data_IF_789346366283
#
_entry.id   IF_789346366283
#
_cell.length_a   1.000
_cell.length_b   1.000
_cell.length_c   1.000
_cell.angle_alpha   90.00
_cell.angle_beta   90.00
_cell.angle_gamma   90.00
#
_symmetry.space_group_name_H-M   'P 1'
#
loop_
_entity.id
_entity.type
_entity.pdbx_description
1 polymer ?
#
# COMPACT_ATOMS: atom_id res chain seq x y z
N UNK A 1 -25.34 -5.17 21.32
CA UNK A 1 -23.94 -6.30 20.86
C UNK A 1 -23.12 -5.22 19.89
N UNK A 2 -22.13 -4.59 20.85
CA UNK A 2 -21.86 -3.75 20.25
C UNK A 2 -20.46 -3.68 19.56
N UNK A 3 -20.22 -3.65 18.23
CA UNK A 3 -19.08 -4.10 17.61
C UNK A 3 -17.70 -4.45 18.01
N UNK A 4 -17.33 -5.79 18.32
CA UNK A 4 -15.92 -5.93 18.72
C UNK A 4 -14.63 -5.81 17.75
N UNK A 5 -14.98 -5.40 16.57
CA UNK A 5 -13.78 -5.66 15.32
C UNK A 5 -13.62 -3.95 15.23
N UNK A 6 -13.18 -3.16 15.75
CA UNK A 6 -12.26 -1.53 15.67
C UNK A 6 -11.28 -1.83 15.84
N UNK A 7 -10.72 -2.15 14.50
CA UNK A 7 -9.35 -2.41 13.88
C UNK A 7 -8.48 -0.78 14.26
N UNK A 8 -7.68 -0.28 15.11
CA UNK A 8 -7.25 0.97 14.85
C UNK A 8 -6.44 1.20 13.63
N UNK A 9 -6.87 2.23 12.93
CA UNK A 9 -6.50 2.33 11.40
C UNK A 9 -7.37 2.25 10.14
N UNK A 10 -8.73 1.97 10.48
CA UNK A 10 -10.10 2.57 9.67
C UNK A 10 -10.08 2.02 8.40
N UNK A 11 -9.14 0.91 7.84
CA UNK A 11 -8.94 0.39 6.74
C UNK A 11 -10.39 -0.40 6.49
N UNK A 12 -10.66 -1.50 7.30
CA UNK A 12 -11.37 -2.23 6.77
C UNK A 12 -12.61 -1.73 7.18
N UNK A 13 -13.53 -1.72 7.65
CA UNK A 13 -14.70 -1.16 8.81
C UNK A 13 -15.42 -0.23 7.64
N UNK A 14 -14.30 0.90 7.47
CA UNK A 14 -15.01 2.18 6.76
C UNK A 14 -14.88 1.78 5.27
N UNK A 15 -14.63 0.87 4.52
CA UNK A 15 -14.17 0.44 2.93
C UNK A 15 -15.53 0.00 3.24
N UNK A 16 -15.62 -1.36 4.38
CA UNK A 16 -17.15 -1.99 3.88
C UNK A 16 -18.31 -1.44 3.64
N UNK A 17 -18.04 0.12 4.94
CA UNK A 17 -19.36 0.45 5.75
C UNK A 17 -19.64 1.90 4.29
N UNK A 18 -18.78 2.20 3.30
CA UNK A 18 -18.62 2.86 2.11
C UNK A 18 -18.97 2.11 1.15
N UNK A 19 -18.11 0.67 0.68
CA UNK A 19 -19.20 0.24 -0.04
C UNK A 19 -20.60 -0.28 -0.08
N UNK A 20 -20.83 -0.58 0.68
CA UNK A 20 -22.68 -0.77 1.28
C UNK A 20 -23.11 0.63 1.27
N UNK A 21 -22.62 1.35 1.53
CA UNK A 21 -23.70 2.54 1.11
C UNK A 21 -23.68 3.16 0.05
N UNK A 22 -23.01 2.89 -1.14
CA UNK A 22 -22.87 2.79 -2.55
C UNK A 22 -23.37 2.08 -3.35
N UNK A 23 -23.59 0.97 -2.59
CA UNK A 23 -24.35 -0.38 -3.58
C UNK A 23 -25.53 -0.05 -4.03
N UNK A 24 -26.68 0.61 -3.46
CA UNK A 24 -27.63 1.03 -3.89
C UNK A 24 -27.63 1.61 -5.43
N UNK A 25 -26.82 3.20 -4.90
CA UNK A 25 -26.61 3.94 -6.39
C UNK A 25 -26.05 2.97 -7.11
N UNK A 26 -25.31 1.73 -7.26
CA UNK A 26 -24.49 1.20 -8.41
C UNK A 26 -25.05 0.15 -8.74
N UNK A 27 -26.35 -0.23 -7.87
CA UNK A 27 -27.18 -1.27 -8.72
C UNK A 27 -28.39 -0.55 -9.47
N UNK A 28 -28.27 0.92 -9.10
CA UNK A 28 -29.27 1.81 -10.27
C UNK A 28 -28.42 2.19 -11.41
N UNK A 29 -27.41 2.28 -11.26
CA UNK A 29 -26.49 2.68 -12.68
C UNK A 29 -26.59 1.52 -13.78
N UNK A 30 -26.77 1.92 -15.19
CA UNK A 30 -26.58 0.86 -16.06
C UNK A 30 -25.50 -0.08 -15.94
N UNK A 31 -24.30 0.45 -15.99
CA UNK A 31 -23.05 0.06 -15.57
C UNK A 31 -22.42 0.71 -14.80
N UNK A 32 -21.71 -0.24 -13.58
CA UNK A 32 -20.71 0.29 -12.55
C UNK A 32 -19.54 -0.90 -12.13
N UNK A 33 -18.79 0.20 -11.71
CA UNK A 33 -17.42 -0.20 -11.11
C UNK A 33 -17.32 0.12 -10.15
N UNK A 34 -16.89 -1.14 -8.78
CA UNK A 34 -16.50 -0.46 -7.69
C UNK A 34 -14.76 -0.88 -7.29
N UNK A 35 -14.13 0.08 -7.25
CA UNK A 35 -12.57 -0.46 -7.12
C UNK A 35 -12.26 -0.13 -5.91
N UNK A 36 -11.64 -1.12 -5.02
CA UNK A 36 -10.97 -0.94 -3.55
C UNK A 36 -9.51 -1.26 -4.07
N UNK A 37 -8.71 0.01 -2.98
CA UNK A 37 -7.21 -0.11 -3.38
C UNK A 37 -6.80 -0.78 -1.98
N UNK A 38 -6.06 -2.14 -2.53
CA UNK A 38 -5.69 -2.65 -1.24
C UNK A 38 -4.05 -2.38 -1.63
N UNK A 39 -3.37 -3.47 -1.42
CA UNK A 39 -1.54 -3.00 -2.04
C UNK A 39 -0.84 -4.31 -1.98
N UNK A 40 0.60 -4.85 -2.34
CA UNK A 40 1.13 -5.93 -2.25
C UNK A 40 1.13 -6.52 -0.91
N UNK A 41 0.79 -5.69 0.05
CA UNK A 41 0.75 -5.89 1.82
C UNK A 41 -0.56 -7.07 1.74
N UNK A 42 -1.34 -6.55 0.46
CA UNK A 42 -2.77 -7.48 0.79
C UNK A 42 -2.72 -9.07 0.24
N UNK A 43 -1.40 -9.39 0.04
CA UNK A 43 -1.07 -10.97 -0.58
C UNK A 43 0.24 -11.08 -0.10
N UNK A 44 1.31 -10.05 0.64
CA UNK A 44 2.86 -10.51 0.79
C UNK A 44 2.36 -9.36 2.31
N UNK A 45 2.70 -9.92 3.59
CA UNK A 45 2.51 -9.31 4.66
C UNK A 45 3.79 -8.97 5.44
N UNK A 46 4.57 -8.45 4.30
CA UNK A 46 6.20 -7.81 4.89
C UNK A 46 6.22 -6.48 3.60
N UNK A 47 7.14 -5.63 3.98
CA UNK A 47 8.20 -4.42 3.44
C UNK A 47 9.40 -5.04 3.45
N UNK A 48 9.61 -6.17 3.79
CA UNK A 48 11.47 -6.32 3.79
C UNK A 48 11.80 -6.36 5.11
N UNK A 49 13.11 -7.30 5.34
CA UNK A 49 13.46 -7.70 6.52
C UNK A 49 13.28 -6.72 8.15
N UNK A 50 12.69 -6.66 9.01
CA UNK A 50 13.19 -5.81 10.44
C UNK A 50 11.95 -5.08 10.28
N UNK A 51 11.04 -5.27 8.95
CA UNK A 51 10.36 -3.96 9.18
C UNK A 51 8.84 -4.64 9.34
N UNK A 52 8.55 -5.00 10.13
CA UNK A 52 6.50 -5.44 10.60
C UNK A 52 5.54 -4.59 10.65
N UNK A 53 4.57 -5.23 9.62
CA UNK A 53 3.54 -4.23 9.15
C UNK A 53 2.06 -5.11 9.76
N UNK A 54 2.37 -5.83 10.84
CA UNK A 54 1.39 -6.67 11.18
C UNK A 54 -0.39 -6.38 10.67
N UNK A 55 -0.74 -5.02 11.28
CA UNK A 55 -2.07 -4.27 11.47
C UNK A 55 -2.20 -3.94 10.04
N UNK A 56 -1.30 -3.28 9.33
CA UNK A 56 -1.43 -2.64 8.26
C UNK A 56 -1.41 -4.00 7.23
N UNK A 57 -0.80 -5.24 7.10
CA UNK A 57 -1.05 -6.14 5.95
C UNK A 57 -2.15 -7.01 6.45
N UNK A 58 -2.39 -7.03 7.63
CA UNK A 58 -3.82 -7.92 8.02
C UNK A 58 -4.82 -6.74 7.43
N UNK A 59 -4.80 -5.16 7.15
CA UNK A 59 -6.28 -4.69 6.78
C UNK A 59 -5.94 -4.87 5.41
N UNK A 60 -5.01 -4.44 4.83
CA UNK A 60 -4.93 -5.15 3.35
C UNK A 60 -5.33 -6.23 2.53
N UNK A 61 -4.62 -7.37 3.37
CA UNK A 61 -5.68 -8.42 3.10
C UNK A 61 -7.31 -8.49 3.38
N UNK A 62 -7.85 -8.23 4.38
CA UNK A 62 -9.14 -8.18 4.81
C UNK A 62 -9.95 -6.98 3.71
N UNK A 63 -8.96 -6.08 2.79
CA UNK A 63 -9.66 -5.39 1.79
C UNK A 63 -9.69 -5.83 0.39
N UNK A 64 -8.47 -6.76 0.02
CA UNK A 64 -8.64 -7.86 -0.86
C UNK A 64 -9.75 -9.02 -0.70
N UNK A 65 -9.66 -9.85 0.39
CA UNK A 65 -10.60 -10.53 0.64
C UNK A 65 -11.92 -10.28 0.69
N UNK A 66 -11.71 -8.96 0.87
CA UNK A 66 -13.32 -8.43 0.90
C UNK A 66 -13.94 -8.36 -0.55
N UNK A 67 -13.08 -7.61 -1.38
CA UNK A 67 -13.60 -7.25 -2.15
C UNK A 67 -13.46 -8.35 -3.83
N UNK A 68 -12.81 -9.66 -2.83
CA UNK A 68 -13.02 -10.86 -4.19
C UNK A 68 -13.84 -11.77 -3.40
N UNK A 69 -14.52 -11.40 -2.45
CA UNK A 69 -15.85 -11.69 -2.10
C UNK A 69 -16.87 -11.40 -3.18
N UNK A 70 -16.87 -10.02 -2.94
CA UNK A 70 -17.97 -9.13 -3.46
C UNK A 70 -18.47 -9.00 -4.69
N UNK A 71 -17.14 -9.63 -5.63
CA UNK A 71 -17.13 -9.65 -7.29
C UNK A 71 -18.06 -11.28 -7.07
N UNK A 72 -18.03 -12.34 -6.39
CA UNK A 72 -18.96 -13.34 -6.51
C UNK A 72 -20.12 -12.96 -5.98
N UNK A 73 -20.61 -12.22 -5.14
CA UNK A 73 -22.04 -12.06 -4.20
C UNK A 73 -22.63 -11.00 -5.77
N UNK A 74 -22.01 -9.99 -6.68
CA UNK A 74 -22.45 -9.07 -7.25
C UNK A 74 -22.66 -9.90 -8.91
N UNK A 75 -21.82 -10.79 -9.04
CA UNK A 75 -22.48 -12.34 -10.29
C UNK A 75 -23.72 -12.79 -9.64
N UNK A 76 -24.19 -12.86 -8.83
CA UNK A 76 -25.40 -13.73 -8.23
C UNK A 76 -26.16 -12.38 -8.16
N UNK A 77 -26.49 -11.09 -7.98
CA UNK A 77 -27.43 -10.38 -7.47
C UNK A 77 -27.14 -9.32 -7.81
N UNK A 78 -26.58 -8.88 -9.14
CA UNK A 78 -26.16 -7.22 -9.17
C UNK A 78 -25.17 -7.78 -10.97
N UNK A 79 -25.46 -8.32 -11.88
CA UNK A 79 -24.30 -8.96 -12.71
C UNK A 79 -23.90 -7.54 -13.66
N UNK A 80 -24.37 -6.82 -13.82
CA UNK A 80 -24.14 -5.34 -14.04
C UNK A 80 -23.12 -4.45 -13.19
N UNK A 81 -22.89 -4.92 -12.62
CA UNK A 81 -21.81 -4.50 -11.14
C UNK A 81 -20.59 -4.93 -11.18
N UNK A 82 -19.73 -4.08 -11.79
CA UNK A 82 -18.47 -4.82 -11.72
C UNK A 82 -17.34 -4.57 -10.10
N UNK A 83 -16.66 -5.35 -9.64
CA UNK A 83 -15.57 -4.48 -8.53
C UNK A 83 -14.09 -5.17 -9.11
N UNK A 84 -13.33 -4.57 -8.71
CA UNK A 84 -11.71 -4.74 -8.39
C UNK A 84 -10.89 -4.08 -7.75
N UNK A 85 -10.19 -4.58 -7.54
CA UNK A 85 -9.16 -4.83 -6.40
C UNK A 85 -7.55 -4.38 -6.83
N UNK A 86 -7.16 -3.26 -6.47
CA UNK A 86 -6.29 -3.01 -6.84
C UNK A 86 -4.52 -2.71 -5.96
N UNK A 87 -3.72 -3.44 -6.37
CA UNK A 87 -2.25 -4.07 -5.64
C UNK A 87 -1.60 -3.41 -5.80
N UNK A 88 -1.01 -1.91 -5.60
CA UNK A 88 0.17 -1.42 -5.70
C UNK A 88 1.54 -2.13 -5.20
N UNK A 89 2.31 -1.77 -5.90
CA UNK A 89 3.65 -1.91 -5.08
C UNK A 89 4.28 -0.58 -4.73
N UNK A 90 5.16 0.10 -5.36
CA UNK A 90 6.07 1.36 -4.98
C UNK A 90 5.43 2.29 -6.28
N UNK A 91 4.78 2.83 -5.50
CA UNK A 91 3.80 3.94 -6.43
C UNK A 91 4.55 5.53 -5.77
N UNK A 92 4.72 6.44 -6.44
CA UNK A 92 5.09 7.51 -5.95
C UNK A 92 4.28 8.88 -5.49
N UNK A 93 4.09 8.81 -4.50
CA UNK A 93 3.02 9.81 -3.94
C UNK A 93 3.59 10.12 -2.41
N UNK A 94 2.49 11.21 -1.91
CA UNK A 94 3.09 11.07 -0.34
C UNK A 94 2.17 10.78 0.75
N UNK A 95 2.48 9.55 0.37
CA UNK A 95 2.37 8.62 1.57
C UNK A 95 2.68 8.27 3.09
N UNK A 96 3.90 8.55 3.03
CA UNK A 96 4.77 9.28 4.35
C UNK A 96 3.66 10.04 5.06
N UNK A 97 3.70 11.36 4.56
CA UNK A 97 3.43 12.47 4.90
C UNK A 97 1.89 12.76 5.22
N UNK A 98 1.24 12.09 4.50
CA UNK A 98 -0.60 11.64 4.74
C UNK A 98 -0.60 10.66 5.36
N UNK A 99 0.04 9.80 5.71
CA UNK A 99 -0.10 8.87 6.51
C UNK A 99 0.36 9.74 8.05
N UNK A 100 0.88 10.59 7.93
CA UNK A 100 1.00 11.43 9.21
C UNK A 100 -0.28 12.13 9.43
N UNK A 101 -0.76 13.25 8.82
CA UNK A 101 -1.56 13.63 8.50
C UNK A 101 -2.68 13.17 9.24
N UNK A 102 -3.20 11.82 8.61
CA UNK A 102 -4.47 11.05 8.80
C UNK A 102 -4.07 10.63 10.87
N UNK A 103 -2.73 10.77 11.32
CA UNK A 103 -3.11 10.96 12.75
C UNK A 103 -3.04 12.12 13.74
N UNK A 104 -3.21 13.16 12.74
CA UNK A 104 -3.51 14.42 13.53
C UNK A 104 -2.66 15.21 13.51
N UNK A 105 -1.37 14.56 12.96
CA UNK A 105 -0.48 15.15 13.05
C UNK A 105 0.51 16.50 12.15
N UNK A 106 1.11 17.31 12.43
CA UNK A 106 1.33 18.14 11.40
C UNK A 106 2.43 17.71 9.98
N UNK A 107 2.68 18.73 8.84
CA UNK A 107 3.84 17.89 8.37
C UNK A 107 5.31 18.06 8.88
N UNK A 108 5.92 17.19 8.64
CA UNK A 108 7.31 16.89 9.44
C UNK A 108 8.20 17.98 10.10
N UNK A 109 8.15 19.13 9.11
CA UNK A 109 8.75 20.29 8.75
C UNK A 109 7.82 21.16 10.03
N UNK A 110 6.67 21.14 10.54
CA UNK A 110 5.93 21.60 11.83
C UNK A 110 5.85 21.04 12.52
N UNK A 111 6.65 19.79 12.79
CA UNK A 111 6.34 19.28 14.33
C UNK A 111 7.16 19.82 15.00
N UNK A 112 6.25 19.26 16.36
CA UNK A 112 6.97 19.67 17.84
C UNK A 112 8.26 18.33 17.96
N UNK A 113 9.55 18.99 18.58
CA UNK A 113 10.56 17.96 19.02
C UNK A 113 9.98 16.51 19.78
N UNK A 114 8.45 16.47 20.47
CA UNK A 114 8.00 15.62 21.05
C UNK A 114 7.28 14.40 20.66
N UNK A 115 7.02 15.25 19.09
CA UNK A 115 6.11 14.64 18.26
C UNK A 115 6.98 13.73 17.06
N UNK A 116 7.81 14.29 16.54
CA UNK A 116 9.25 13.61 16.02
C UNK A 116 9.67 12.55 16.69
N UNK A 117 9.90 12.81 18.04
CA UNK A 117 10.25 11.83 18.95
C UNK A 117 9.30 10.74 18.98
N UNK A 118 8.42 10.73 19.18
CA UNK A 118 6.78 9.62 19.37
C UNK A 118 6.45 9.03 18.26
N UNK A 119 7.33 9.25 16.72
CA UNK A 119 6.96 9.10 15.44
C UNK A 119 7.93 8.30 15.47
N UNK A 120 9.46 8.25 15.98
CA UNK A 120 10.71 7.61 15.32
C UNK A 120 11.25 7.37 16.79
N UNK A 121 10.74 6.40 17.82
CA UNK A 121 10.98 6.07 19.24
C UNK A 121 12.62 5.67 19.28
N UNK A 122 12.93 6.04 20.13
CA UNK A 122 14.74 5.64 20.39
C UNK A 122 15.10 4.02 19.90
N UNK A 123 14.37 2.99 19.85
CA UNK A 123 14.94 1.65 19.10
C UNK A 123 14.77 1.95 17.33
N UNK A 124 13.68 2.60 17.19
CA UNK A 124 13.69 3.24 15.51
C UNK A 124 14.84 3.92 15.34
N UNK A 125 15.29 4.89 16.38
CA UNK A 125 16.28 5.21 15.59
C UNK A 125 17.38 4.75 15.82
N UNK A 126 17.98 3.70 16.88
CA UNK A 126 19.16 3.23 17.18
C UNK A 126 19.11 2.14 16.19
N UNK A 127 18.19 2.03 15.35
CA UNK A 127 17.52 0.26 14.10
C UNK A 127 18.31 1.85 13.12
N UNK A 128 17.76 2.52 12.77
CA UNK A 128 18.34 3.88 11.74
C UNK A 128 19.72 3.96 11.31
N UNK A 129 20.46 4.38 12.98
CA UNK A 129 21.62 4.84 13.19
C UNK A 129 22.89 3.75 12.82
N UNK A 130 22.34 2.28 13.62
CA UNK A 130 22.87 1.40 12.82
C UNK A 130 22.71 1.12 11.12
N UNK A 131 22.27 1.84 10.29
CA UNK A 131 21.67 0.93 8.94
C UNK A 131 22.59 2.74 8.34
N UNK A 132 23.59 3.42 9.13
CA UNK A 132 23.89 4.83 8.91
C UNK A 132 23.46 5.81 7.99
N UNK A 133 21.90 5.55 8.57
CA UNK A 133 20.81 6.70 8.02
C UNK A 133 20.50 7.70 9.26
N UNK A 134 20.85 7.40 10.48
CA UNK A 134 20.67 8.92 11.45
C UNK A 134 22.49 8.78 12.06
N UNK A 135 22.40 10.04 12.43
CA UNK A 135 23.69 9.89 13.48
C UNK A 135 23.56 9.44 14.93
N UNK A 136 24.58 8.37 15.62
CA UNK A 136 24.52 8.83 16.78
C UNK A 136 23.66 10.17 17.63
N UNK A 137 22.97 9.41 18.67
CA UNK A 137 22.25 10.79 19.48
C UNK A 137 21.70 11.77 18.91
N UNK A 138 21.14 11.62 17.55
CA UNK A 138 20.21 12.29 16.47
C UNK A 138 19.64 13.33 17.54
N UNK A 139 19.85 14.31 16.97
CA UNK A 139 18.64 15.65 17.36
C UNK A 139 16.95 15.53 16.62
N UNK A 140 16.44 15.93 17.30
CA UNK A 140 14.80 16.17 17.01
C UNK A 140 14.84 16.92 15.44
N UNK A 141 15.80 18.21 14.98
CA UNK A 141 16.13 18.05 13.57
C UNK A 141 16.32 17.14 13.22
N UNK A 142 17.30 16.37 12.94
CA UNK A 142 17.55 15.49 11.96
C UNK A 142 16.94 14.71 12.03
N UNK A 143 16.37 13.88 12.83
CA UNK A 143 14.78 13.17 12.53
C UNK A 143 13.85 13.78 11.60
N UNK A 144 13.72 15.60 11.87
CA UNK A 144 12.59 15.41 10.89
C UNK A 144 12.61 15.92 9.71
N UNK A 145 14.43 16.18 9.69
CA UNK A 145 15.35 15.88 7.97
C UNK A 145 15.20 14.88 7.26
N UNK A 146 15.27 13.48 8.01
CA UNK A 146 15.31 12.55 7.22
C UNK A 146 13.72 11.75 7.28
N UNK A 147 12.59 12.32 8.04
CA UNK A 147 11.05 12.16 7.60
C UNK A 147 10.91 13.39 6.57
N UNK A 148 11.69 14.18 6.30
CA UNK A 148 11.26 14.91 5.00
C UNK A 148 12.23 14.27 3.46
N UNK A 149 13.49 13.59 3.99
CA UNK A 149 13.81 12.96 2.91
C UNK A 149 13.04 11.76 2.72
N UNK A 150 13.17 11.03 3.49
CA UNK A 150 12.22 9.78 3.09
C UNK A 150 10.99 9.72 2.28
N UNK A 151 10.22 11.13 2.81
CA UNK A 151 8.85 10.88 1.76
C UNK A 151 9.53 11.59 0.33
N UNK A 152 10.64 12.43 -0.03
CA UNK A 152 11.35 12.74 -1.07
C UNK A 152 11.48 11.68 -1.79
N UNK A 153 12.41 10.46 -1.00
CA UNK A 153 12.89 9.96 -1.39
C UNK A 153 11.10 8.57 -2.11
N UNK A 154 10.56 8.15 -1.38
CA UNK A 154 9.84 7.44 -1.47
C UNK A 154 8.57 8.24 -2.74
N UNK A 155 8.60 9.42 -2.78
CA UNK A 155 7.69 9.58 -3.86
C UNK A 155 8.79 9.74 -5.45
N UNK A 156 9.69 10.50 -5.16
CA UNK A 156 10.42 10.64 -6.27
C UNK A 156 11.44 9.81 -6.91
N UNK A 157 11.64 8.60 -6.32
CA UNK A 157 12.68 7.49 -6.75
C UNK A 157 11.69 6.23 -7.08
N UNK A 158 10.26 6.51 -6.72
CA UNK A 158 9.53 5.18 -7.18
C UNK A 158 9.36 5.12 -8.84
N UNK A 159 9.37 3.37 -8.67
CA UNK A 159 9.48 3.05 -10.11
C UNK A 159 8.30 3.48 -10.86
N UNK A 160 7.27 3.74 -10.27
CA UNK A 160 5.67 4.37 -10.63
C UNK A 160 5.27 5.07 -10.63
N UNK A 161 5.07 6.26 -11.61
CA UNK A 161 4.58 7.52 -10.88
C UNK A 161 3.34 7.57 -10.81
N UNK A 162 2.51 8.44 -9.42
CA UNK A 162 1.10 8.49 -9.47
C UNK A 162 0.23 8.77 -10.97
N UNK A 163 0.59 9.22 -11.99
CA UNK A 163 0.04 9.44 -12.90
C UNK A 163 0.38 7.80 -13.84
N UNK A 164 1.02 7.50 -14.19
CA UNK A 164 1.22 5.85 -14.70
C UNK A 164 0.71 5.04 -13.83
N UNK A 165 0.08 4.54 -12.75
CA UNK A 165 -0.83 4.17 -11.90
C UNK A 165 -2.24 4.17 -12.46
N UNK A 166 -2.30 5.65 -12.04
CA UNK A 166 -3.75 6.05 -12.32
C UNK A 166 -4.13 5.31 -13.57
N UNK A 167 -3.26 5.61 -15.19
CA UNK A 167 -3.39 4.52 -16.06
C UNK A 167 -3.25 3.58 -16.32
N UNK A 168 -2.68 2.71 -15.88
CA UNK A 168 -2.46 1.01 -15.08
C UNK A 168 -4.57 0.54 -14.64
N UNK A 169 -4.86 1.46 -14.09
CA UNK A 169 -6.23 1.62 -13.41
C UNK A 169 -7.22 1.26 -14.16
N UNK A 170 -7.12 2.56 -15.02
CA UNK A 170 -8.30 2.62 -15.82
C UNK A 170 -8.19 2.03 -17.18
N UNK A 171 -7.03 1.95 -17.76
CA UNK A 171 -6.79 0.48 -18.78
C UNK A 171 -7.33 -1.09 -18.15
N UNK A 172 -7.15 -1.11 -16.56
CA UNK A 172 -7.01 -2.53 -16.15
C UNK A 172 -8.77 -2.63 -16.21
N UNK A 173 -9.43 -1.58 -15.92
CA UNK A 173 -10.60 -1.33 -15.66
C UNK A 173 -11.67 -1.55 -17.27
N UNK A 174 -11.12 -0.95 -18.23
CA UNK A 174 -11.76 -1.01 -19.41
C UNK A 174 -11.28 -2.43 -20.07
N UNK A 175 -10.51 -3.15 -19.59
CA UNK A 175 -10.35 -4.62 -19.96
C UNK A 175 -11.00 -5.35 -19.20
N UNK A 176 -11.91 -5.24 -18.29
CA UNK A 176 -12.59 -6.16 -17.47
C UNK A 176 -11.51 -6.83 -16.13
N UNK A 177 -10.33 -6.35 -16.00
CA UNK A 177 -9.33 -6.74 -15.19
C UNK A 177 -9.81 -6.22 -13.33
N UNK A 178 -9.96 -7.56 -12.67
CA UNK A 178 -10.40 -7.15 -11.29
C UNK A 178 -9.16 -7.15 -10.44
N UNK A 179 -8.44 -7.30 -10.73
CA UNK A 179 -7.11 -7.60 -10.14
C UNK A 179 -5.65 -6.96 -10.97
N UNK A 180 -5.97 -5.70 -10.55
CA UNK A 180 -4.84 -5.03 -10.91
C UNK A 180 -3.91 -4.97 -10.09
N UNK A 181 -2.70 -5.38 -10.86
CA UNK A 181 -1.11 -4.96 -9.87
C UNK A 181 -0.49 -3.79 -10.33
N UNK A 182 -0.02 -3.32 -9.83
CA UNK A 182 0.35 -1.93 -10.06
C UNK A 182 2.44 -1.81 -9.85
N UNK A 183 3.38 -1.70 -10.88
CA UNK A 183 4.76 -2.15 -10.75
C UNK A 183 4.92 -3.14 -11.16
N UNK A 184 6.41 -3.13 -11.50
CA UNK A 184 7.06 -4.76 -12.15
C UNK A 184 7.27 -5.21 -10.34
N UNK A 185 7.35 -4.56 -9.54
CA UNK A 185 7.69 -5.07 -7.93
C UNK A 185 6.14 -5.97 -7.41
N UNK A 186 5.46 -5.28 -7.67
CA UNK A 186 4.63 -5.89 -7.47
C UNK A 186 3.53 -7.35 -8.15
N UNK A 187 4.21 -7.08 -9.78
CA UNK A 187 3.76 -8.37 -10.20
C UNK A 187 4.97 -9.55 -9.99
N UNK A 188 6.22 -9.20 -9.67
CA UNK A 188 7.27 -10.17 -9.09
C UNK A 188 6.66 -10.64 -7.83
N UNK A 189 6.52 -10.22 -6.74
CA UNK A 189 6.15 -10.52 -5.79
C UNK A 189 5.12 -11.22 -5.44
N UNK A 190 3.89 -10.92 -6.48
CA UNK A 190 2.74 -11.92 -6.75
C UNK A 190 3.26 -13.31 -7.48
N UNK A 191 3.85 -13.51 -8.26
CA UNK A 191 4.21 -14.59 -9.21
C UNK A 191 5.10 -15.33 -8.14
N UNK A 192 5.83 -14.96 -7.48
CA UNK A 192 6.88 -15.46 -6.35
C UNK A 192 5.53 -16.24 -4.90
N UNK A 193 5.08 -15.11 -4.67
CA UNK A 193 3.68 -15.79 -3.70
C UNK A 193 2.94 -16.78 -4.01
N UNK A 194 2.41 -16.83 -5.43
CA UNK A 194 1.76 -17.72 -6.27
C UNK A 194 2.35 -19.31 -6.41
N UNK A 195 3.74 -18.96 -6.71
CA UNK A 195 4.52 -20.29 -7.21
C UNK A 195 5.13 -20.84 -5.88
N UNK A 196 5.72 -20.25 -4.51
CA UNK A 196 5.94 -20.81 -3.56
C UNK A 196 5.45 -20.15 -2.44
N UNK A 197 4.04 -20.08 -1.80
CA UNK A 197 3.59 -19.35 -1.16
C UNK A 197 4.39 -19.27 0.68
N UNK A 198 5.30 -20.90 0.61
CA UNK A 198 5.86 -21.17 1.85
C UNK A 198 7.37 -20.28 1.88
N UNK A 199 8.30 -20.11 0.80
CA UNK A 199 9.42 -19.43 0.28
C UNK A 199 9.20 -17.72 0.32
N UNK A 200 7.94 -17.11 -0.16
CA UNK A 200 8.06 -16.15 -0.28
C UNK A 200 8.00 -14.94 1.34
N UNK A 201 8.51 -15.91 1.99
CA UNK A 201 9.15 -14.96 3.03
C UNK A 201 10.62 -14.99 3.34
N UNK A 202 11.17 -15.82 2.96
CA UNK A 202 12.80 -16.27 2.47
C UNK A 202 13.23 -14.95 1.57
N UNK A 203 13.31 -13.94 2.35
CA UNK A 203 13.97 -12.28 1.62
C UNK A 203 15.49 -12.78 0.25
N UNK A 204 16.14 -13.77 1.08
CA UNK A 204 17.46 -13.79 -0.06
C UNK A 204 17.12 -14.65 -1.63
N UNK A 205 16.12 -15.21 -1.46
CA UNK A 205 15.33 -15.56 -2.45
C UNK A 205 14.70 -15.42 -3.29
N UNK A 206 13.85 -14.07 -3.08
CA UNK A 206 12.86 -13.20 -3.34
C UNK A 206 13.74 -11.98 -3.98
N UNK A 207 14.82 -11.46 -3.71
CA UNK A 207 15.41 -10.46 -3.63
C UNK A 207 16.63 -10.77 -4.85
N UNK A 208 17.06 -11.56 -5.03
CA UNK A 208 18.18 -11.94 -5.65
C UNK A 208 17.74 -12.11 -7.27
N UNK A 209 16.08 -12.53 -7.47
CA UNK A 209 15.73 -11.64 -8.85
C UNK A 209 15.47 -10.58 -9.20
N UNK A 210 15.29 -9.53 -8.10
CA UNK A 210 15.42 -8.41 -8.20
C UNK A 210 16.64 -7.79 -9.25
N UNK A 211 17.44 -8.19 -8.34
CA UNK A 211 19.10 -7.68 -9.23
C UNK A 211 19.10 -8.34 -9.88
N UNK A 212 18.40 -9.10 -10.88
CA UNK A 212 18.60 -9.65 -12.65
C UNK A 212 17.66 -8.61 -13.75
N UNK A 213 16.47 -8.52 -12.88
CA UNK A 213 15.92 -7.82 -13.60
C UNK A 213 16.07 -6.65 -15.01
N UNK A 214 16.32 -6.65 -16.43
CA UNK A 214 16.84 -5.49 -17.06
C UNK A 214 15.73 -4.34 -16.38
N UNK A 215 17.24 -3.28 -16.93
CA UNK A 215 16.41 -2.01 -16.42
C UNK A 215 15.20 -1.70 -17.58
N UNK A 216 13.99 -1.43 -17.23
CA UNK A 216 12.85 -0.57 -18.66
C UNK A 216 13.53 0.27 -19.44
N UNK A 217 13.59 -0.57 -20.87
CA UNK A 217 14.00 -0.12 -21.98
C UNK A 217 12.89 1.25 -21.93
N UNK A 218 13.71 2.63 -21.72
CA UNK A 218 13.10 3.77 -22.30
C UNK A 218 12.79 3.93 -23.88
N UNK A 219 11.70 4.11 -23.52
CA UNK A 219 11.14 3.86 -25.14
C UNK A 219 11.88 5.60 -25.99
N UNK A 220 12.86 5.28 -26.62
CA UNK A 220 13.79 6.30 -27.23
C UNK A 220 12.50 7.54 -28.16
N UNK A 221 13.32 8.41 -28.54
CA UNK A 221 12.71 9.50 -28.84
C UNK A 221 11.68 9.46 -30.21
#
# INVERSE_FOLDING_TARGET
MRDRWEVPGGGLIHRQARSRAFLPLLKASADAVLVNTSSVNGFWASLGPGMPQTAYSAAKFAVRGFTEALIEDLRSNAPHVHAAVVLPGHVGTDIIVNSIRARGLPAPEFMSDAQVQDIMPSDVQAELSRAGLLPEGASADDLRHLLIQMNADFRDKAPVSAAEAARVILDGLRSGTWRILIGADAKMIDAAVRENPEAAYDYADLFSGLAEAPAAETPGP
#
